data_IF_359219566619
#
_entry.id   IF_359219566619
#
_cell.length_a   1.000
_cell.length_b   1.000
_cell.length_c   1.000
_cell.angle_alpha   90.00
_cell.angle_beta   90.00
_cell.angle_gamma   90.00
#
_symmetry.space_group_name_H-M   'P 1'
#
loop_
_entity.id
_entity.type
_entity.pdbx_description
1 polymer ?
#
# COMPACT_ATOMS: atom_id res chain seq x y z
N UNK A 1 -41.18 -46.44 -36.13
CA UNK A 1 -41.62 -45.96 -34.74
C UNK A 1 -40.81 -44.57 -34.87
N UNK A 2 -41.13 -43.67 -35.55
CA UNK A 2 -40.26 -42.40 -35.25
C UNK A 2 -40.01 -41.83 -33.95
N UNK A 3 -38.66 -42.22 -33.28
CA UNK A 3 -38.55 -40.69 -32.09
C UNK A 3 -37.50 -39.57 -32.80
N UNK A 4 -38.21 -38.33 -32.83
CA UNK A 4 -37.12 -37.20 -32.91
C UNK A 4 -36.61 -36.76 -31.54
N UNK A 5 -35.19 -36.66 -31.38
CA UNK A 5 -35.21 -36.33 -30.02
C UNK A 5 -34.14 -34.62 -30.64
N UNK A 6 -35.28 -33.80 -29.83
CA UNK A 6 -34.97 -32.39 -30.19
C UNK A 6 -34.18 -31.56 -29.66
N UNK A 7 -33.29 -30.95 -30.19
CA UNK A 7 -31.75 -30.15 -29.31
C UNK A 7 -32.44 -29.30 -28.29
N UNK A 8 -32.17 -28.98 -27.39
CA UNK A 8 -32.11 -27.91 -26.07
C UNK A 8 -31.08 -27.82 -25.83
N UNK A 9 -29.71 -26.49 -26.90
CA UNK A 9 -28.86 -26.00 -26.30
C UNK A 9 -28.94 -24.70 -25.76
N UNK A 10 -29.00 -24.84 -24.35
CA UNK A 10 -29.16 -23.34 -23.44
C UNK A 10 -27.93 -22.68 -23.44
N UNK A 11 -27.90 -21.75 -24.28
CA UNK A 11 -26.60 -20.80 -24.50
C UNK A 11 -27.28 -19.67 -23.04
N UNK A 12 -27.01 -20.25 -21.88
CA UNK A 12 -26.56 -19.53 -20.60
C UNK A 12 -25.56 -18.20 -21.06
N UNK A 13 -26.11 -17.40 -21.83
CA UNK A 13 -25.39 -15.55 -21.71
C UNK A 13 -25.57 -15.08 -20.77
N UNK A 14 -25.44 -15.41 -19.79
CA UNK A 14 -25.37 -15.05 -18.26
C UNK A 14 -24.76 -13.10 -18.37
N UNK A 15 -25.68 -12.32 -18.65
CA UNK A 15 -25.31 -10.64 -18.09
C UNK A 15 -23.93 -10.72 -17.37
N UNK A 16 -22.60 -10.39 -18.00
CA UNK A 16 -22.03 -9.61 -17.61
C UNK A 16 -22.56 -8.03 -18.32
N UNK A 17 -23.99 -7.51 -17.71
CA UNK A 17 -23.25 -5.94 -18.52
C UNK A 17 -22.47 -5.17 -18.35
N UNK A 18 -21.90 -4.62 -19.40
CA UNK A 18 -20.74 -3.81 -19.78
C UNK A 18 -21.42 -2.30 -19.09
N UNK A 19 -21.15 -1.94 -17.81
CA UNK A 19 -21.59 -1.28 -17.25
C UNK A 19 -20.57 0.20 -18.14
N UNK A 20 -21.36 1.01 -19.49
CA UNK A 20 -20.40 1.89 -19.91
C UNK A 20 -19.63 2.79 -18.45
N UNK A 21 -18.28 3.07 -19.60
CA UNK A 21 -17.18 4.21 -18.69
C UNK A 21 -17.73 5.42 -18.62
N UNK A 22 -19.19 5.70 -18.57
CA UNK A 22 -19.49 7.13 -19.08
C UNK A 22 -19.73 7.72 -17.98
N UNK A 23 -20.08 6.83 -16.34
CA UNK A 23 -20.49 7.36 -15.19
C UNK A 23 -19.95 6.69 -13.83
N UNK A 24 -18.53 6.67 -13.94
CA UNK A 24 -17.49 6.88 -12.99
C UNK A 24 -17.48 7.99 -12.32
N UNK A 25 -17.58 7.82 -10.73
CA UNK A 25 -17.21 9.20 -10.51
C UNK A 25 -16.09 9.28 -10.40
N UNK A 26 -15.77 11.30 -11.00
CA UNK A 26 -14.71 12.01 -11.05
C UNK A 26 -13.91 12.29 -9.90
N UNK A 27 -12.75 12.33 -9.64
CA UNK A 27 -12.32 12.95 -8.70
C UNK A 27 -10.97 13.64 -9.32
N UNK A 28 -10.55 14.89 -8.38
CA UNK A 28 -9.73 15.99 -9.02
C UNK A 28 -8.83 15.85 -7.93
N UNK A 29 -7.40 16.04 -7.82
CA UNK A 29 -6.74 15.70 -6.36
C UNK A 29 -4.77 15.74 -6.91
N UNK A 30 -4.28 15.97 -5.63
CA UNK A 30 -2.92 15.84 -5.98
C UNK A 30 -2.82 14.73 -4.93
N UNK A 31 -2.07 13.57 -5.73
CA UNK A 31 -1.35 11.96 -5.35
C UNK A 31 0.04 12.08 -5.09
N UNK A 32 0.29 11.86 -3.80
CA UNK A 32 1.74 11.20 -3.73
C UNK A 32 1.93 9.82 -3.83
N UNK A 33 3.12 9.68 -4.63
CA UNK A 33 3.54 8.03 -4.73
C UNK A 33 4.33 7.78 -3.36
N UNK A 34 4.17 6.63 -2.91
CA UNK A 34 5.17 6.35 -1.83
C UNK A 34 5.49 4.96 -2.60
N UNK A 35 6.80 3.99 -2.39
CA UNK A 35 6.56 2.77 -2.19
C UNK A 35 7.29 2.30 -0.70
N UNK A 36 7.05 1.04 -0.53
CA UNK A 36 6.91 0.35 0.48
C UNK A 36 8.06 -0.74 0.07
N UNK A 37 9.42 -0.47 0.53
CA UNK A 37 10.51 -1.18 0.02
C UNK A 37 11.20 -0.60 -0.91
N UNK A 38 11.65 -1.25 -1.95
CA UNK A 38 12.43 -0.57 -2.95
C UNK A 38 11.57 0.66 -4.02
N UNK A 39 12.43 1.17 -4.53
CA UNK A 39 12.12 2.04 -5.29
C UNK A 39 11.33 1.38 -6.85
N UNK A 40 9.98 1.98 -7.09
CA UNK A 40 9.02 1.21 -8.13
C UNK A 40 9.39 2.68 -8.73
N UNK A 41 9.95 2.57 -10.18
CA UNK A 41 9.74 3.44 -11.46
C UNK A 41 8.97 2.56 -12.51
N UNK A 42 8.56 3.84 -13.54
CA UNK A 42 7.94 3.47 -14.69
C UNK A 42 6.58 3.34 -14.39
N UNK A 43 6.00 4.40 -13.31
CA UNK A 43 4.47 3.60 -13.02
C UNK A 43 3.51 4.83 -13.69
N UNK A 44 2.79 4.44 -14.81
CA UNK A 44 1.89 5.23 -15.35
C UNK A 44 0.56 5.09 -14.32
N UNK A 45 -0.23 6.46 -14.48
CA UNK A 45 -1.74 6.36 -13.79
C UNK A 45 -2.47 6.39 -15.33
N UNK A 46 -3.70 5.28 -14.88
CA UNK A 46 -5.01 5.45 -15.67
C UNK A 46 -5.38 6.76 -15.84
N UNK A 47 -5.99 7.71 -16.96
CA UNK A 47 -6.73 8.83 -16.75
C UNK A 47 -6.17 9.66 -18.37
N UNK A 48 -6.28 10.70 -18.80
CA UNK A 48 -6.20 11.58 -19.57
C UNK A 48 -4.57 11.92 -19.35
N UNK A 49 -3.79 11.60 -18.56
CA UNK A 49 -2.12 11.37 -18.45
C UNK A 49 -1.51 10.38 -18.98
N UNK A 50 -2.08 9.16 -19.89
CA UNK A 50 -1.88 7.60 -18.96
C UNK A 50 -0.62 7.72 -20.20
N UNK A 51 0.74 7.22 -19.73
CA UNK A 51 1.95 7.14 -20.13
C UNK A 51 3.08 7.89 -19.89
N UNK A 52 2.91 8.95 -18.94
CA UNK A 52 3.47 9.85 -18.35
C UNK A 52 4.44 8.78 -16.78
N UNK A 53 5.05 8.59 -17.05
CA UNK A 53 6.16 7.63 -15.67
C UNK A 53 6.49 8.79 -14.86
N UNK A 54 5.87 7.87 -13.46
CA UNK A 54 6.34 8.04 -12.37
C UNK A 54 7.29 7.27 -11.68
N UNK A 55 8.09 7.70 -10.66
CA UNK A 55 9.03 7.04 -9.58
C UNK A 55 8.09 7.33 -8.20
N UNK A 56 7.94 6.36 -7.69
CA UNK A 56 7.78 6.35 -5.81
C UNK A 56 8.94 5.92 -5.34
N UNK A 57 9.30 6.60 -4.38
CA UNK A 57 10.02 6.29 -3.63
C UNK A 57 10.03 5.70 -2.78
N UNK A 58 11.31 4.83 -1.61
CA UNK A 58 10.82 4.05 -0.58
C UNK A 58 10.80 5.13 0.37
N UNK A 59 10.00 4.59 1.28
CA UNK A 59 9.12 5.67 2.20
C UNK A 59 9.44 6.78 2.62
N UNK A 60 9.23 7.54 1.49
CA UNK A 60 9.51 8.92 1.19
C UNK A 60 8.87 9.38 -0.02
N UNK A 61 7.81 11.01 0.31
CA UNK A 61 6.71 11.33 -0.61
C UNK A 61 8.19 11.49 -1.88
N UNK A 62 7.18 11.01 -3.00
CA UNK A 62 7.62 11.20 -4.44
C UNK A 62 6.90 13.00 -4.68
N UNK A 63 7.54 13.49 -5.96
CA UNK A 63 6.69 14.40 -6.50
C UNK A 63 5.10 14.39 -6.32
N UNK A 64 4.27 15.35 -5.83
CA UNK A 64 3.35 15.48 -6.09
C UNK A 64 2.25 15.28 -7.54
N UNK A 65 1.77 14.32 -7.39
CA UNK A 65 1.44 13.92 -9.40
C UNK A 65 -0.44 15.14 -9.34
N UNK A 66 -0.69 16.19 -10.19
CA UNK A 66 -2.22 16.44 -10.42
C UNK A 66 -3.06 15.28 -10.99
N UNK A 67 -3.81 14.37 -10.19
CA UNK A 67 -4.73 13.77 -10.93
C UNK A 67 -6.14 14.43 -11.34
N UNK A 68 -6.79 13.82 -12.28
CA UNK A 68 -8.16 14.36 -13.21
C UNK A 68 -8.72 13.26 -13.82
N UNK A 69 -9.38 12.23 -12.79
CA UNK A 69 -9.97 11.19 -13.69
C UNK A 69 -10.74 10.27 -12.83
N UNK A 70 -11.66 8.90 -12.94
CA UNK A 70 -11.99 8.30 -12.28
C UNK A 70 -11.80 8.00 -11.05
N UNK A 71 -12.81 7.63 -10.37
CA UNK A 71 -12.13 7.51 -8.85
C UNK A 71 -11.43 6.19 -8.48
N UNK A 72 -11.57 4.87 -9.95
CA UNK A 72 -10.96 3.90 -9.55
C UNK A 72 -9.69 4.19 -10.60
N UNK A 73 -8.63 4.22 -9.72
CA UNK A 73 -7.34 4.76 -10.29
C UNK A 73 -6.67 2.89 -10.88
N UNK A 74 -6.23 3.02 -12.04
CA UNK A 74 -5.60 2.36 -12.11
C UNK A 74 -3.94 2.44 -12.84
N UNK A 75 -3.15 1.75 -11.72
CA UNK A 75 -1.64 1.55 -11.81
C UNK A 75 -1.23 0.69 -12.95
N UNK A 76 -0.67 1.46 -14.00
CA UNK A 76 0.27 0.08 -14.78
C UNK A 76 2.17 0.28 -14.67
N UNK A 77 2.91 0.16 -14.99
CA UNK A 77 3.91 -0.02 -14.89
C UNK A 77 4.60 -0.39 -16.34
N UNK A 78 5.69 0.41 -16.29
CA UNK A 78 5.57 0.60 -18.03
C UNK A 78 7.62 0.31 -18.12
N UNK A 79 7.84 -1.00 -18.46
CA UNK A 79 9.21 -0.95 -18.85
C UNK A 79 10.01 0.29 -18.70
N UNK A 80 10.82 0.39 -17.71
CA UNK A 80 11.92 1.60 -17.73
C UNK A 80 12.92 0.30 -18.60
N UNK A 81 13.05 0.37 -20.01
CA UNK A 81 14.33 -0.64 -20.36
C UNK A 81 15.70 -1.17 -19.25
N UNK A 82 15.94 -1.95 -19.37
CA UNK A 82 17.06 -2.26 -17.84
C UNK A 82 17.86 -1.08 -17.87
N UNK A 83 17.39 -0.09 -16.90
CA UNK A 83 18.70 0.73 -16.20
C UNK A 83 19.16 -0.20 -15.66
N UNK A 84 20.29 0.39 -15.39
CA UNK A 84 21.78 -0.60 -15.01
C UNK A 84 21.19 -1.10 -13.45
N UNK A 85 20.99 -1.81 -12.91
CA UNK A 85 20.71 -2.69 -11.58
C UNK A 85 21.91 -1.91 -10.67
N UNK A 86 21.66 -1.00 -9.54
CA UNK A 86 22.45 -0.32 -8.90
C UNK A 86 23.47 -1.33 -8.33
N UNK A 87 24.54 -1.61 -8.43
CA UNK A 87 25.20 -2.13 -7.91
C UNK A 87 25.14 -2.74 -6.72
N UNK A 88 25.28 -3.71 -6.61
CA UNK A 88 24.77 -4.68 -5.60
C UNK A 88 26.36 -4.58 -4.78
N UNK A 89 26.17 -4.15 -3.49
CA UNK A 89 27.25 -4.32 -2.75
C UNK A 89 27.29 -5.81 -2.74
N UNK A 90 28.40 -6.70 -2.18
CA UNK A 90 28.71 -8.41 -1.71
C UNK A 90 27.63 -9.09 -0.62
N UNK A 91 27.38 -7.59 0.12
CA UNK A 91 26.36 -7.67 1.03
C UNK A 91 25.23 -8.11 0.65
N UNK A 92 24.65 -7.16 -0.02
CA UNK A 92 23.10 -6.96 -0.92
C UNK A 92 22.89 -8.09 -1.60
N UNK A 93 23.93 -8.79 -2.55
CA UNK A 93 24.09 -9.83 -3.10
C UNK A 93 23.62 -11.06 -2.67
N UNK A 94 24.41 -11.35 -1.16
CA UNK A 94 23.96 -12.65 -0.18
C UNK A 94 23.26 -12.10 0.46
N UNK A 95 22.15 -11.37 0.68
CA UNK A 95 21.21 -11.24 1.36
C UNK A 95 19.75 -11.32 -0.37
N UNK A 96 19.89 -11.04 -1.37
CA UNK A 96 19.08 -11.34 -2.65
C UNK A 96 18.88 -12.84 -2.58
N UNK A 97 19.60 -13.23 -2.24
CA UNK A 97 19.18 -14.88 -2.93
C UNK A 97 18.16 -15.44 -1.50
N UNK A 98 18.32 -14.86 -0.40
CA UNK A 98 17.20 -15.13 0.65
C UNK A 98 15.85 -15.00 -0.16
N UNK A 99 14.86 -15.64 -0.38
CA UNK A 99 13.77 -15.47 -1.05
C UNK A 99 12.96 -14.68 0.22
N UNK A 100 12.61 -13.50 0.17
CA UNK A 100 11.65 -12.56 0.90
C UNK A 100 10.14 -13.51 1.41
N UNK A 101 10.01 -14.44 0.75
CA UNK A 101 8.93 -15.15 1.04
C UNK A 101 9.62 -16.49 0.69
N UNK A 102 9.55 -17.57 1.83
CA UNK A 102 9.40 -18.95 1.58
C UNK A 102 8.11 -19.66 0.81
N UNK A 103 7.41 -18.62 -0.37
CA UNK A 103 6.26 -18.95 -0.98
C UNK A 103 6.65 -19.02 -2.28
N UNK A 104 6.09 -20.11 -3.20
CA UNK A 104 6.66 -19.74 -4.77
C UNK A 104 5.87 -19.25 -5.14
N UNK A 105 6.13 -18.03 -5.82
CA UNK A 105 5.55 -16.85 -7.47
C UNK A 105 4.20 -17.43 -7.44
N UNK A 106 4.24 -18.87 -7.71
CA UNK A 106 2.53 -19.50 -8.33
C UNK A 106 1.61 -19.98 -6.83
N UNK A 107 2.16 -19.82 -5.98
CA UNK A 107 0.86 -19.90 -4.53
C UNK A 107 0.79 -19.07 -4.43
N UNK A 108 1.55 -17.87 -4.18
CA UNK A 108 1.12 -16.57 -3.68
C UNK A 108 0.40 -15.85 -5.27
N UNK A 109 0.06 -16.19 -6.08
CA UNK A 109 -0.73 -15.96 -7.33
C UNK A 109 -2.03 -16.62 -7.07
N UNK A 110 -2.04 -18.08 -6.41
CA UNK A 110 -3.01 -18.59 -6.14
C UNK A 110 -3.68 -18.14 -5.11
N UNK A 111 -3.26 -17.78 -4.11
CA UNK A 111 -3.51 -17.43 -2.45
C UNK A 111 -4.38 -15.68 -3.06
N UNK A 112 -3.87 -14.79 -4.39
CA UNK A 112 -4.34 -13.32 -4.68
C UNK A 112 -5.89 -14.05 -5.61
N UNK A 113 -6.03 -15.10 -6.47
CA UNK A 113 -6.73 -15.80 -6.70
C UNK A 113 -8.23 -16.20 -6.36
N UNK A 114 -7.31 -16.63 -5.15
CA UNK A 114 -8.57 -16.87 -4.19
C UNK A 114 -8.92 -16.08 -3.32
N UNK A 115 -8.68 -14.93 -3.83
CA UNK A 115 -9.01 -13.77 -2.86
C UNK A 115 -10.22 -13.30 -2.88
N UNK A 116 -11.67 -12.88 -1.86
CA UNK A 116 -12.95 -12.27 -2.04
C UNK A 116 -12.79 -11.22 -2.19
N UNK A 117 -11.74 -10.26 -1.81
CA UNK A 117 -11.74 -9.07 -2.46
C UNK A 117 -12.16 -8.18 -3.94
N UNK A 118 -13.07 -7.95 -3.90
CA UNK A 118 -13.74 -7.41 -4.99
C UNK A 118 -12.68 -6.35 -6.22
N UNK A 119 -11.72 -5.85 -5.63
CA UNK A 119 -10.90 -4.89 -6.22
C UNK A 119 -9.86 -6.13 -7.23
N UNK A 120 -9.34 -6.94 -5.91
CA UNK A 120 -8.24 -8.19 -6.67
C UNK A 120 -8.98 -9.26 -7.37
N UNK A 121 -9.70 -9.29 -7.37
CA UNK A 121 -10.28 -9.96 -8.71
C UNK A 121 -10.70 -9.08 -9.78
N UNK A 122 -11.07 -8.20 -9.57
CA UNK A 122 -10.87 -6.77 -10.68
C UNK A 122 -9.82 -6.64 -11.83
N UNK A 123 -8.87 -7.11 -10.75
CA UNK A 123 -7.47 -6.42 -11.33
C UNK A 123 -6.96 -7.68 -11.86
N UNK A 124 -7.23 -8.63 -11.48
CA UNK A 124 -6.74 -9.93 -12.13
C UNK A 124 -7.49 -10.18 -13.81
N UNK A 125 -8.77 -9.93 -13.61
CA UNK A 125 -9.75 -10.34 -14.86
C UNK A 125 -8.73 -9.28 -15.85
N UNK A 126 -8.29 -7.94 -15.57
CA UNK A 126 -8.22 -6.64 -16.52
C UNK A 126 -6.91 -6.94 -16.73
N UNK A 127 -5.90 -7.44 -15.97
CA UNK A 127 -4.48 -7.78 -15.89
C UNK A 127 -4.36 -8.81 -17.33
N UNK A 128 -5.35 -10.03 -17.14
CA UNK A 128 -5.14 -10.79 -19.00
C UNK A 128 -5.38 -10.09 -20.07
N UNK A 129 -5.94 -9.05 -20.21
CA UNK A 129 -5.80 -8.23 -21.16
C UNK A 129 -4.74 -6.72 -21.21
N UNK A 130 -4.61 -6.78 -20.03
CA UNK A 130 -3.69 -5.29 -19.84
C UNK A 130 -1.95 -5.83 -19.11
N UNK A 131 -1.25 -6.69 -19.15
CA UNK A 131 -0.32 -7.62 -18.38
C UNK A 131 0.52 -6.09 -17.58
N UNK A 132 0.61 -4.69 -17.97
CA UNK A 132 1.39 -3.51 -17.57
C UNK A 132 0.25 -3.43 -16.27
N UNK A 133 -0.66 -3.51 -16.54
CA UNK A 133 -1.81 -3.12 -15.07
C UNK A 133 -1.22 -3.83 -13.63
N UNK A 134 -0.75 -3.35 -12.97
CA UNK A 134 -0.01 -3.71 -11.31
C UNK A 134 -1.05 -3.23 -10.19
N UNK A 135 -2.04 -2.42 -10.32
CA UNK A 135 -2.62 -2.21 -9.21
C UNK A 135 -4.00 -1.39 -9.26
N UNK A 136 -5.03 -1.66 -9.15
CA UNK A 136 -6.18 -1.00 -8.58
C UNK A 136 -6.30 -0.19 -7.48
N UNK A 137 -6.60 1.25 -7.67
CA UNK A 137 -6.85 2.00 -6.25
C UNK A 137 -7.83 2.74 -6.29
N UNK A 138 -8.77 2.91 -4.97
CA UNK A 138 -9.98 3.00 -4.97
C UNK A 138 -9.60 4.61 -4.48
N UNK A 139 -9.37 5.77 -4.99
CA UNK A 139 -9.21 6.68 -4.67
C UNK A 139 -10.52 7.13 -3.83
N UNK A 140 -10.22 8.46 -2.45
CA UNK A 140 -11.30 8.98 -2.01
C UNK A 140 -12.24 9.88 -2.48
N UNK A 141 -13.46 9.89 -2.21
CA UNK A 141 -14.13 11.48 -3.03
C UNK A 141 -13.91 12.30 -1.75
N UNK A 142 -14.25 13.50 -2.30
CA UNK A 142 -13.96 14.41 -1.09
C UNK A 142 -12.58 15.13 -0.75
N UNK A 143 -11.24 14.41 -1.72
CA UNK A 143 -10.47 15.26 -1.09
C UNK A 143 -9.14 15.78 -2.19
N UNK A 144 -8.90 16.52 -1.69
CA UNK A 144 -7.63 17.49 -2.29
C UNK A 144 -6.70 16.58 -2.58
N UNK A 145 -6.18 16.09 -1.58
CA UNK A 145 -5.06 15.33 -1.52
C UNK A 145 -4.50 13.92 -1.20
N UNK A 146 -4.25 12.92 -1.78
CA UNK A 146 -4.05 11.23 -0.84
C UNK A 146 -2.62 10.96 -1.42
N UNK A 147 -2.11 10.19 -0.44
CA UNK A 147 -0.99 9.39 -0.62
C UNK A 147 -1.38 8.34 -0.90
N UNK A 148 -1.00 7.67 -1.99
CA UNK A 148 -0.77 6.04 -2.24
C UNK A 148 0.60 5.52 -2.11
N UNK A 149 0.36 4.73 -1.14
CA UNK A 149 1.27 3.47 -0.33
C UNK A 149 1.46 2.53 -0.97
N UNK A 150 2.06 1.94 -1.86
CA UNK A 150 2.17 0.94 -2.51
C UNK A 150 3.27 -0.15 -2.02
N UNK A 151 2.22 -1.25 -1.85
CA UNK A 151 3.33 -2.43 -1.09
C UNK A 151 3.89 -3.60 -2.17
N UNK A 152 4.44 -4.14 -2.65
CA UNK A 152 4.90 -5.49 -2.99
C UNK A 152 3.94 -6.42 -2.94
N UNK A 153 3.13 -7.39 -4.29
CA UNK A 153 2.57 -8.21 -3.96
C UNK A 153 2.53 -9.34 -4.42
N UNK A 154 2.04 -10.58 -4.78
CA UNK A 154 2.34 -11.91 -4.97
C UNK A 154 1.99 -11.02 -7.02
N UNK A 155 3.06 -12.15 -7.25
CA UNK A 155 2.91 -11.93 -8.95
C UNK A 155 2.99 -10.87 -9.55
N UNK A 156 4.04 -10.00 -9.16
CA UNK A 156 4.59 -8.74 -9.64
C UNK A 156 3.26 -7.81 -9.46
N UNK A 157 2.57 -8.21 -9.19
CA UNK A 157 1.68 -6.62 -8.48
C UNK A 157 2.06 -6.11 -7.38
N UNK A 158 1.16 -4.58 -6.93
CA UNK A 158 1.26 -4.18 -6.24
C UNK A 158 -0.07 -3.64 -5.13
N UNK A 159 -0.20 -3.87 -3.94
CA UNK A 159 -1.16 -3.79 -3.18
C UNK A 159 -1.12 -2.18 -2.88
N UNK A 160 -2.07 -1.05 -3.39
CA UNK A 160 -2.04 -0.22 -2.81
C UNK A 160 -2.57 0.18 -1.31
N UNK A 161 -2.79 1.16 -0.48
CA UNK A 161 -3.14 1.76 0.73
C UNK A 161 -3.14 3.39 0.25
N UNK A 162 -4.26 3.58 0.53
CA UNK A 162 -4.51 4.83 -0.03
C UNK A 162 -4.90 5.61 1.23
N UNK A 163 -4.46 6.97 1.59
CA UNK A 163 -4.33 7.72 2.90
C UNK A 163 -4.95 9.07 2.63
N UNK A 164 -6.40 9.63 3.20
CA UNK A 164 -6.30 11.28 3.02
C UNK A 164 -5.96 12.11 3.68
N UNK A 165 -4.86 12.70 2.47
CA UNK A 165 -4.12 13.65 3.08
C UNK A 165 -4.54 14.94 3.42
N UNK A 166 -5.90 15.71 2.75
CA UNK A 166 -5.89 16.76 3.40
C UNK A 166 -5.24 17.58 4.14
N UNK A 167 -4.67 18.84 4.07
CA UNK A 167 -4.07 19.75 5.01
C UNK A 167 -4.88 19.73 6.34
N UNK A 168 -5.58 19.97 6.31
CA UNK A 168 -6.90 19.46 7.78
C UNK A 168 -6.77 18.62 8.62
N UNK A 169 -6.61 17.57 7.87
CA UNK A 169 -6.76 15.70 8.66
C UNK A 169 -5.07 15.56 8.85
N UNK A 170 -3.94 16.40 8.05
CA UNK A 170 -2.62 16.05 8.63
C UNK A 170 -1.78 17.53 9.01
N UNK A 171 -2.36 17.96 10.25
CA UNK A 171 -1.49 19.55 10.61
C UNK A 171 -0.45 19.16 10.76
N UNK A 172 0.16 20.53 10.27
CA UNK A 172 1.87 20.75 10.09
C UNK A 172 2.19 20.85 12.10
N UNK A 173 3.61 20.86 11.99
CA UNK A 173 3.42 20.87 13.81
C UNK A 173 3.24 19.56 14.63
N UNK A 174 2.54 18.07 13.73
CA UNK A 174 1.70 16.97 14.18
C UNK A 174 2.31 16.55 13.49
N UNK A 175 2.32 14.75 14.76
CA UNK A 175 2.27 13.37 14.06
C UNK A 175 1.18 12.69 14.18
N UNK A 176 0.58 12.47 12.41
CA UNK A 176 -0.25 11.37 12.23
C UNK A 176 0.24 10.11 12.59
N UNK A 177 -0.73 9.31 13.43
CA UNK A 177 -0.05 8.09 13.28
C UNK A 177 -1.29 6.99 13.23
N UNK A 178 -0.53 6.30 12.24
CA UNK A 178 -1.68 5.73 11.15
C UNK A 178 -1.63 4.31 11.22
N UNK A 179 -2.59 3.14 11.83
CA UNK A 179 -2.80 1.90 11.73
C UNK A 179 -3.45 1.25 10.52
N UNK A 180 -2.20 0.48 9.86
CA UNK A 180 -2.53 0.01 8.52
C UNK A 180 -2.11 -1.30 8.44
N UNK A 181 -2.06 -1.43 9.47
CA UNK A 181 -1.89 -3.16 9.89
C UNK A 181 -3.20 -3.77 10.40
N UNK A 182 -3.52 -5.32 10.06
CA UNK A 182 -4.77 -5.65 10.16
C UNK A 182 -5.25 -6.08 11.72
N UNK A 183 -4.12 -5.58 12.73
CA UNK A 183 -4.22 -6.19 14.21
C UNK A 183 -4.35 -4.91 14.52
N UNK A 184 -4.72 -4.71 16.38
CA UNK A 184 -5.10 -3.70 17.10
C UNK A 184 -3.83 -3.74 17.27
N UNK A 185 -2.74 -2.36 17.77
CA UNK A 185 -2.12 -1.97 18.16
C UNK A 185 -2.07 -0.61 19.28
N UNK A 186 -1.45 -1.01 20.19
CA UNK A 186 -1.14 -0.17 21.85
C UNK A 186 -0.19 0.46 21.28
N UNK A 187 -0.34 2.11 21.65
CA UNK A 187 0.84 2.98 21.66
C UNK A 187 0.52 3.88 22.82
N UNK A 188 1.99 4.01 23.24
CA UNK A 188 2.12 5.02 24.69
C UNK A 188 2.89 5.87 23.57
N UNK A 189 2.55 7.31 23.78
CA UNK A 189 3.36 8.92 23.33
C UNK A 189 3.79 9.21 24.49
N UNK A 190 4.76 9.99 24.55
CA UNK A 190 5.42 10.47 25.96
C UNK A 190 4.97 10.54 27.04
N UNK A 191 5.34 8.88 27.32
CA UNK A 191 4.46 8.31 29.24
C UNK A 191 3.40 8.46 29.69
N UNK A 192 2.36 8.95 28.09
CA UNK A 192 1.18 8.77 28.38
C UNK A 192 0.47 7.35 28.19
N UNK A 193 -0.72 7.66 28.58
CA UNK A 193 -1.77 6.19 28.98
C UNK A 193 -1.64 5.53 27.04
N UNK A 194 -1.48 4.10 27.44
CA UNK A 194 -1.45 3.21 26.24
C UNK A 194 -3.35 3.56 25.67
N UNK A 195 -2.74 4.16 24.05
CA UNK A 195 -3.94 3.83 23.48
C UNK A 195 -3.73 3.18 22.62
N UNK A 196 -5.00 2.15 22.57
CA UNK A 196 -5.24 1.20 21.30
C UNK A 196 -5.86 1.64 20.29
N UNK A 197 -5.18 1.50 19.19
CA UNK A 197 -5.58 1.94 17.76
C UNK A 197 -6.05 0.75 16.98
N UNK A 198 -7.40 0.95 16.31
CA UNK A 198 -7.92 0.10 15.66
C UNK A 198 -7.48 0.25 14.09
N UNK A 199 -7.26 -0.82 13.54
CA UNK A 199 -6.88 -1.27 12.11
C UNK A 199 -7.51 0.08 11.31
N UNK A 200 -6.72 0.41 10.46
CA UNK A 200 -6.92 1.60 9.64
C UNK A 200 -7.76 2.94 10.29
N UNK A 201 -7.41 3.12 11.63
CA UNK A 201 -7.86 4.07 12.20
C UNK A 201 -6.18 5.17 12.52
N UNK A 202 -6.35 6.17 12.66
CA UNK A 202 -5.35 7.15 13.15
C UNK A 202 -5.41 8.11 14.33
N UNK A 203 -4.63 8.78 15.06
CA UNK A 203 -4.82 9.54 15.88
C UNK A 203 -3.68 10.68 15.90
N UNK A 204 -4.12 11.74 16.33
CA UNK A 204 -2.89 13.06 16.07
C UNK A 204 -2.30 12.97 17.48
N UNK A 205 -0.55 12.93 17.27
CA UNK A 205 0.26 13.12 18.29
C UNK A 205 0.87 14.61 18.71
N UNK A 206 0.93 15.44 19.48
CA UNK A 206 1.51 16.51 20.09
C UNK A 206 2.99 16.31 20.27
N UNK A 207 4.05 16.44 19.57
CA UNK A 207 5.80 16.23 19.63
C UNK A 207 5.96 16.92 21.63
N UNK A 208 6.51 16.83 21.84
CA UNK A 208 7.24 17.24 23.16
C UNK A 208 8.75 17.54 22.92
N UNK A 209 9.14 18.68 23.29
CA UNK A 209 10.57 19.29 23.19
C UNK A 209 11.16 18.54 21.46
N UNK A 210 10.59 18.78 20.41
CA UNK A 210 10.78 18.64 19.20
C UNK A 210 11.18 16.80 19.11
N UNK A 211 10.24 16.34 19.68
CA UNK A 211 10.59 14.66 19.47
C UNK A 211 9.01 14.28 19.68
N UNK A 212 8.55 13.03 19.58
CA UNK A 212 7.76 11.85 20.23
C UNK A 212 8.17 11.01 20.59
N UNK A 213 8.28 10.47 21.96
CA UNK A 213 8.68 9.02 22.04
C UNK A 213 7.42 8.29 22.13
N UNK A 214 7.73 6.79 21.47
CA UNK A 214 6.93 6.14 21.39
C UNK A 214 7.06 4.30 22.31
N UNK A 215 6.28 3.56 22.46
CA UNK A 215 6.45 2.01 22.35
C UNK A 215 5.05 1.75 22.18
N UNK A 216 5.06 0.87 21.25
CA UNK A 216 4.49 -0.26 20.18
C UNK A 216 4.72 -1.37 21.03
N UNK A 217 3.05 -1.54 20.94
CA UNK A 217 2.72 -3.30 20.94
C UNK A 217 1.70 -3.84 20.50
N UNK A 218 1.25 -4.90 20.11
CA UNK A 218 0.51 -5.35 19.15
C UNK A 218 -0.39 -6.82 20.32
N UNK A 219 -1.95 -6.52 19.74
CA UNK A 219 -2.78 -8.10 20.42
C UNK A 219 -2.08 -9.24 19.86
N UNK A 220 -2.13 -9.99 20.04
CA UNK A 220 -1.62 -11.16 20.23
C UNK A 220 -2.69 -12.39 20.77
N UNK A 221 -2.41 -13.69 20.69
CA UNK A 221 -3.54 -14.78 21.11
C UNK A 221 -3.33 -14.52 22.98
N UNK A 222 -2.20 -14.54 23.41
CA UNK A 222 -1.78 -14.53 24.72
C UNK A 222 -2.31 -12.86 25.18
N UNK A 223 -2.79 -12.48 24.82
CA UNK A 223 -2.92 -10.57 24.83
C UNK A 223 -1.51 -9.77 24.41
N UNK A 224 -1.92 -8.32 25.03
CA UNK A 224 -0.55 -7.60 23.98
C UNK A 224 0.68 -8.03 24.72
N UNK A 225 1.48 -7.84 23.49
CA UNK A 225 2.85 -8.24 23.31
C UNK A 225 3.50 -6.80 22.74
N UNK A 226 4.40 -6.06 23.76
CA UNK A 226 5.28 -4.55 23.21
C UNK A 226 6.20 -5.87 22.10
N UNK A 227 6.43 -4.83 21.53
CA UNK A 227 7.39 -4.76 20.18
C UNK A 227 8.42 -4.32 20.31
N UNK A 228 8.54 -2.71 20.67
CA UNK A 228 9.64 -1.45 21.10
C UNK A 228 9.21 -0.50 21.56
N UNK A 229 10.61 0.38 21.27
CA UNK A 229 10.40 1.83 21.57
C UNK A 229 11.44 2.61 20.92
N UNK A 230 10.83 3.71 20.55
CA UNK A 230 11.99 4.43 20.03
C UNK A 230 11.34 5.85 20.38
N UNK A 231 12.68 6.98 19.50
CA UNK A 231 12.13 8.45 19.29
C UNK A 231 11.91 8.68 18.34
N UNK A 232 10.89 9.46 17.57
CA UNK A 232 10.74 10.09 16.53
C UNK A 232 11.09 11.21 16.40
N UNK A 233 12.26 11.72 15.64
CA UNK A 233 12.39 13.44 15.79
C UNK A 233 11.46 14.16 15.06
N UNK A 234 10.98 15.37 15.35
CA UNK A 234 9.94 16.21 14.84
C UNK A 234 10.64 17.52 14.51
N UNK A 235 10.42 18.16 13.57
CA UNK A 235 9.89 19.49 13.05
C UNK A 235 8.94 19.91 12.61
N UNK A 236 8.69 21.28 13.33
CA UNK A 236 7.19 22.07 13.46
C UNK A 236 7.05 22.53 11.69
N UNK A 237 7.62 22.81 10.94
CA UNK A 237 7.75 23.30 9.64
C UNK A 237 6.92 22.14 8.98
N UNK A 238 7.01 20.72 9.31
CA UNK A 238 6.41 19.60 8.56
C UNK A 238 5.64 19.10 8.92
N UNK A 239 4.68 18.23 8.27
CA UNK A 239 3.91 17.36 8.04
C UNK A 239 3.91 15.62 8.55
N UNK A 240 3.89 15.47 9.73
CA UNK A 240 4.29 14.15 9.72
C UNK A 240 3.49 12.95 9.96
N UNK A 241 3.62 11.80 8.99
CA UNK A 241 2.97 10.35 9.07
C UNK A 241 3.91 9.90 9.96
N UNK A 242 2.92 8.98 10.96
CA UNK A 242 4.16 7.47 11.91
C UNK A 242 2.96 6.26 11.10
N UNK A 243 3.33 5.38 10.32
CA UNK A 243 2.56 4.26 9.69
C UNK A 243 3.03 3.29 10.09
N UNK A 244 2.15 2.35 10.63
CA UNK A 244 2.29 1.22 11.42
C UNK A 244 1.92 0.06 10.50
N UNK A 245 2.51 -1.09 10.03
CA UNK A 245 2.07 -1.73 9.60
C UNK A 245 2.30 -3.42 9.57
N UNK A 246 1.52 -4.17 8.81
CA UNK A 246 2.21 -5.77 9.13
C UNK A 246 3.41 -6.00 8.54
N UNK A 247 4.62 -6.44 9.55
CA UNK A 247 5.92 -7.28 8.49
C UNK A 247 5.28 -8.50 8.15
N UNK A 248 5.42 -8.88 6.71
CA UNK A 248 6.06 -10.21 6.61
C UNK A 248 7.33 -10.11 6.40
N UNK A 249 8.03 -9.71 6.22
CA UNK A 249 9.43 -9.86 5.87
C UNK A 249 10.30 -10.78 6.98
N UNK A 250 10.76 -11.82 6.20
CA UNK A 250 11.91 -12.66 6.52
C UNK A 250 13.30 -12.08 6.75
N UNK A 251 13.58 -10.79 6.53
CA UNK A 251 14.72 -10.22 6.65
C UNK A 251 15.25 -9.54 7.96
N UNK A 252 14.06 -9.78 9.08
CA UNK A 252 14.24 -9.45 10.48
C UNK A 252 14.82 -10.76 10.96
N UNK A 253 14.80 -11.73 10.92
CA UNK A 253 14.70 -13.01 11.61
C UNK A 253 16.85 -12.38 12.30
N UNK A 254 16.91 -12.15 13.52
CA UNK A 254 18.63 -12.45 14.06
C UNK A 254 18.92 -13.37 13.76
N UNK A 255 20.04 -13.71 13.33
CA UNK A 255 21.11 -14.93 13.71
C UNK A 255 20.81 -15.61 14.75
N UNK A 256 19.64 -15.51 15.48
CA UNK A 256 19.33 -16.06 17.07
C UNK A 256 18.48 -16.73 16.69
N UNK A 257 17.96 -16.62 15.21
CA UNK A 257 16.48 -16.83 15.22
C UNK A 257 15.52 -16.70 16.25
N UNK A 258 15.41 -15.33 16.36
CA UNK A 258 14.69 -14.89 17.07
C UNK A 258 14.13 -13.53 15.73
N UNK A 259 12.54 -14.38 15.73
CA UNK A 259 11.49 -13.56 14.54
C UNK A 259 11.77 -11.73 13.98
N UNK A 260 11.71 -11.51 13.07
CA UNK A 260 11.70 -10.13 12.83
C UNK A 260 10.38 -9.62 13.44
N UNK A 261 10.58 -7.67 13.78
CA UNK A 261 9.65 -7.27 14.46
C UNK A 261 8.12 -7.57 13.48
N UNK A 262 7.13 -8.05 14.35
CA UNK A 262 5.88 -8.52 13.82
C UNK A 262 5.51 -6.99 12.95
N UNK A 263 5.57 -6.09 13.62
CA UNK A 263 5.52 -4.36 12.92
C UNK A 263 6.22 -4.00 12.60
N UNK A 264 6.06 -3.61 11.26
CA UNK A 264 6.41 -2.04 10.34
C UNK A 264 6.64 -1.07 10.82
N UNK A 265 7.10 -0.03 11.45
CA UNK A 265 7.13 1.62 11.31
C UNK A 265 7.33 2.49 10.09
N UNK A 266 6.73 3.29 9.49
CA UNK A 266 7.32 3.86 8.73
C UNK A 266 6.94 5.41 9.00
N UNK A 267 8.14 6.33 9.21
CA UNK A 267 7.56 7.89 9.22
C UNK A 267 7.76 8.18 7.87
N UNK A 268 6.89 9.25 7.38
CA UNK A 268 6.88 9.75 5.98
C UNK A 268 6.60 11.37 6.68
N UNK A 269 7.36 12.42 6.13
CA UNK A 269 7.51 13.64 6.28
C UNK A 269 7.58 14.60 4.90
N UNK A 270 6.84 15.67 5.04
CA UNK A 270 6.75 16.75 4.07
C UNK A 270 6.85 18.01 4.49
N UNK A 271 7.40 18.89 4.43
CA UNK A 271 7.48 20.75 4.27
C UNK A 271 5.68 20.97 4.08
N UNK A 272 5.64 21.76 5.01
CA UNK A 272 4.46 22.28 4.51
C UNK A 272 4.71 23.17 3.46
N UNK A 273 3.79 23.34 2.32
CA UNK A 273 3.79 24.56 1.29
C UNK A 273 2.77 25.68 1.52
#
# INVERSE_FOLDING_TARGET
MKSKLTSFLLIVAGLFATASAQDAPQVSMQLDLVAWGNELRGLSLGGPEKGQKHTAKPFQYSEPVRYTGNQLLEIHQIDTGADEAPEMSEEDARHATIPLSSTNPEENLRSLAESNDPLVKALLVRREEEPTLVALVQLPANTSRATVLLAPAAGGLLQPYVIKDDPESLPVGKVRVLNLSPFRVGMRFNGNQEAALLPRKSKIINPVNGRCAYQLSYEGPDGWKTQGNNLIPFRSDEQTQFIILKSNNSFFQSSDGSTGRFLQTVTLRRKAS
#
